data_IF_280651700293
#
_entry.id   IF_280651700293
#
_cell.length_a   1.000
_cell.length_b   1.000
_cell.length_c   1.000
_cell.angle_alpha   90.00
_cell.angle_beta   90.00
_cell.angle_gamma   90.00
#
_symmetry.space_group_name_H-M   'P 1'
#
loop_
_entity.id
_entity.type
_entity.pdbx_description
1 polymer ?
#
# COMPACT_ATOMS: atom_id res chain seq x y z
N UNK A 1 -101.14 -30.50 50.16
CA UNK A 1 -101.00 -28.99 50.89
C UNK A 1 -99.79 -28.77 50.76
N UNK A 2 -99.36 -27.86 49.32
CA UNK A 2 -98.88 -26.74 49.77
C UNK A 2 -97.12 -27.05 50.38
N UNK A 3 -96.43 -26.34 49.38
CA UNK A 3 -95.75 -24.85 49.06
C UNK A 3 -94.39 -25.30 48.32
N UNK A 4 -94.19 -25.44 47.04
CA UNK A 4 -93.54 -23.56 46.28
C UNK A 4 -92.81 -23.63 46.85
N UNK A 5 -91.25 -23.15 46.86
CA UNK A 5 -90.55 -22.06 46.22
C UNK A 5 -89.19 -22.52 45.09
N UNK A 6 -89.18 -21.61 44.37
CA UNK A 6 -88.33 -21.54 43.49
C UNK A 6 -86.92 -21.11 43.39
N UNK A 7 -86.14 -20.96 42.35
CA UNK A 7 -84.94 -20.59 42.25
C UNK A 7 -83.76 -19.71 42.51
N UNK A 8 -82.77 -19.54 42.86
CA UNK A 8 -81.80 -18.44 43.08
C UNK A 8 -81.07 -18.23 41.54
N UNK A 9 -81.33 -16.83 41.17
CA UNK A 9 -80.78 -16.67 39.94
C UNK A 9 -79.22 -16.42 40.19
N UNK A 10 -78.35 -17.13 39.06
CA UNK A 10 -76.78 -16.56 38.30
C UNK A 10 -76.92 -15.82 38.41
N UNK A 11 -75.28 -15.01 38.97
CA UNK A 11 -75.32 -13.35 38.80
C UNK A 11 -74.45 -13.44 37.43
N UNK A 12 -74.71 -12.68 36.40
CA UNK A 12 -74.56 -12.26 35.51
C UNK A 12 -72.45 -11.49 36.56
N UNK A 13 -71.53 -12.05 35.31
CA UNK A 13 -70.21 -11.65 35.67
C UNK A 13 -70.39 -9.79 34.62
N UNK A 14 -70.03 -9.00 35.98
CA UNK A 14 -69.98 -8.03 35.26
C UNK A 14 -68.96 -7.55 33.90
N UNK A 15 -69.08 -7.35 32.73
CA UNK A 15 -68.28 -6.63 31.64
C UNK A 15 -67.11 -5.95 32.06
N UNK A 16 -65.84 -6.91 31.33
CA UNK A 16 -64.72 -6.06 31.69
C UNK A 16 -64.75 -4.76 31.27
N UNK A 17 -63.85 -3.89 31.63
CA UNK A 17 -64.50 -2.30 31.05
C UNK A 17 -62.85 -2.13 29.52
N UNK A 18 -63.79 -1.52 28.59
CA UNK A 18 -63.36 -1.64 27.15
C UNK A 18 -62.12 -1.22 27.19
N UNK A 19 -61.42 -0.28 28.01
CA UNK A 19 -59.54 0.24 28.55
C UNK A 19 -59.25 -1.07 28.53
N UNK A 20 -59.18 -2.07 29.56
CA UNK A 20 -58.63 -3.22 29.63
C UNK A 20 -58.56 -4.28 28.32
N UNK A 21 -59.51 -4.52 27.39
CA UNK A 21 -59.38 -5.14 26.16
C UNK A 21 -58.08 -4.60 24.74
N UNK A 22 -58.16 -3.04 25.42
CA UNK A 22 -57.37 -1.99 24.27
C UNK A 22 -55.65 -2.49 24.90
N UNK A 23 -55.86 -2.26 26.26
CA UNK A 23 -54.08 -2.64 27.39
C UNK A 23 -53.70 -4.02 26.67
N UNK A 24 -54.61 -5.13 26.98
CA UNK A 24 -54.42 -6.65 26.59
C UNK A 24 -54.13 -6.55 24.93
N UNK A 25 -54.55 -5.69 23.90
CA UNK A 25 -54.42 -5.60 22.83
C UNK A 25 -53.09 -4.76 22.35
N UNK A 26 -52.73 -3.84 23.03
CA UNK A 26 -51.08 -3.30 22.74
C UNK A 26 -50.49 -4.09 23.07
N UNK A 27 -50.93 -4.88 24.61
CA UNK A 27 -49.41 -6.02 24.92
C UNK A 27 -48.82 -6.49 23.98
N UNK A 28 -49.84 -7.70 23.70
CA UNK A 28 -49.51 -8.49 22.60
C UNK A 28 -49.16 -8.15 20.89
N UNK A 29 -49.49 -7.05 20.56
CA UNK A 29 -48.96 -6.58 19.37
C UNK A 29 -47.44 -5.88 20.10
N UNK A 30 -46.88 -5.53 20.83
CA UNK A 30 -45.54 -5.02 21.39
C UNK A 30 -44.92 -6.21 21.28
N UNK A 31 -45.22 -7.41 22.11
CA UNK A 31 -44.61 -8.40 22.19
C UNK A 31 -44.15 -9.42 20.68
N UNK A 32 -45.75 -8.98 20.13
CA UNK A 32 -45.16 -9.64 18.39
C UNK A 32 -43.85 -8.96 17.42
N UNK A 33 -43.87 -7.81 17.90
CA UNK A 33 -43.40 -6.84 16.90
C UNK A 33 -41.34 -6.99 17.84
N UNK A 34 -41.13 -7.14 18.96
CA UNK A 34 -40.05 -6.93 19.34
C UNK A 34 -39.04 -8.59 19.42
N UNK A 35 -39.66 -9.62 19.15
CA UNK A 35 -39.41 -10.83 18.89
C UNK A 35 -38.07 -11.16 17.60
N UNK A 36 -38.23 -10.00 16.18
CA UNK A 36 -37.48 -10.44 15.71
C UNK A 36 -36.47 -9.46 16.01
N UNK A 37 -36.06 -8.66 16.91
CA UNK A 37 -35.22 -8.00 17.39
C UNK A 37 -33.89 -9.27 18.24
N UNK A 38 -35.08 -9.84 18.63
CA UNK A 38 -34.33 -10.60 19.36
C UNK A 38 -32.94 -11.52 18.81
N UNK A 39 -33.95 -12.12 17.58
CA UNK A 39 -33.53 -13.55 16.61
C UNK A 39 -32.74 -12.27 15.86
N UNK A 40 -32.34 -11.22 15.10
CA UNK A 40 -31.68 -10.54 14.59
C UNK A 40 -30.21 -10.11 15.60
N UNK A 41 -30.59 -9.83 16.93
CA UNK A 41 -29.24 -9.74 18.15
C UNK A 41 -28.57 -11.38 17.85
N UNK A 42 -29.03 -12.13 17.94
CA UNK A 42 -28.45 -13.89 18.08
C UNK A 42 -27.45 -13.55 16.62
N UNK A 43 -28.10 -13.47 15.57
CA UNK A 43 -27.62 -13.44 14.07
C UNK A 43 -26.27 -12.55 14.14
N UNK A 44 -26.84 -11.20 14.61
CA UNK A 44 -24.88 -10.35 14.62
C UNK A 44 -24.29 -10.96 15.98
N UNK A 45 -24.81 -11.40 16.34
CA UNK A 45 -24.00 -12.13 17.67
C UNK A 45 -22.69 -13.28 17.24
N UNK A 46 -23.64 -14.29 16.33
CA UNK A 46 -23.05 -15.24 15.76
C UNK A 46 -22.16 -14.25 14.56
N UNK A 47 -22.61 -13.47 13.91
CA UNK A 47 -21.63 -13.43 13.00
C UNK A 47 -20.06 -12.35 13.46
N UNK A 48 -20.46 -11.62 14.78
CA UNK A 48 -19.51 -10.84 15.07
C UNK A 48 -18.38 -12.39 15.60
N UNK A 49 -18.97 -13.31 15.95
CA UNK A 49 -18.28 -14.43 16.75
C UNK A 49 -17.57 -15.21 15.61
N UNK A 50 -18.20 -15.07 14.72
CA UNK A 50 -17.52 -15.56 13.50
C UNK A 50 -16.55 -14.61 12.46
N UNK A 51 -16.62 -13.72 12.64
CA UNK A 51 -15.84 -12.61 11.74
C UNK A 51 -14.21 -12.47 13.06
N UNK A 52 -14.16 -12.69 14.54
CA UNK A 52 -13.39 -13.00 15.34
C UNK A 52 -12.79 -13.86 15.47
N UNK A 53 -12.89 -15.18 14.97
CA UNK A 53 -12.92 -16.82 14.38
C UNK A 53 -11.65 -16.65 13.53
N UNK A 54 -12.73 -16.00 12.34
CA UNK A 54 -12.27 -15.86 10.85
C UNK A 54 -10.43 -14.60 11.24
N UNK A 55 -11.11 -13.95 11.60
CA UNK A 55 -9.85 -13.00 12.16
C UNK A 55 -8.44 -14.03 13.23
N UNK A 56 -8.63 -13.98 13.82
CA UNK A 56 -7.79 -14.97 14.63
C UNK A 56 -7.01 -15.77 13.65
N UNK A 57 -7.86 -16.76 12.94
CA UNK A 57 -7.31 -17.62 12.04
C UNK A 57 -6.34 -17.38 11.03
N UNK A 58 -7.25 -15.77 10.34
CA UNK A 58 -5.85 -15.60 9.76
C UNK A 58 -4.92 -14.92 9.72
N UNK A 59 -4.95 -14.29 11.44
CA UNK A 59 -3.27 -13.95 12.09
C UNK A 59 -2.47 -15.46 12.66
N UNK A 60 -3.08 -16.30 12.75
CA UNK A 60 -2.26 -17.28 12.76
C UNK A 60 -1.87 -18.17 11.90
N UNK A 61 -2.55 -17.81 10.47
CA UNK A 61 -2.19 -18.50 9.56
C UNK A 61 -1.10 -17.79 8.59
N UNK A 62 -1.11 -16.40 9.63
CA UNK A 62 0.55 -15.70 9.38
C UNK A 62 1.44 -15.68 9.76
N UNK A 63 1.22 -16.74 10.95
CA UNK A 63 2.13 -16.61 12.07
C UNK A 63 3.30 -17.97 11.55
N UNK A 64 2.14 -18.93 11.13
CA UNK A 64 2.66 -20.34 10.92
C UNK A 64 3.19 -20.33 9.49
N UNK A 65 2.75 -19.38 8.67
CA UNK A 65 3.63 -19.00 7.83
C UNK A 65 5.13 -18.84 7.45
N UNK A 66 5.26 -18.11 8.55
CA UNK A 66 6.91 -17.42 9.36
C UNK A 66 6.93 -18.62 9.79
N UNK A 67 6.41 -19.77 10.18
CA UNK A 67 7.56 -21.01 11.43
C UNK A 67 7.41 -21.62 10.26
N UNK A 68 6.94 -22.01 9.62
CA UNK A 68 6.69 -23.30 8.54
C UNK A 68 7.87 -22.97 7.51
N UNK A 69 8.08 -21.81 7.35
CA UNK A 69 9.41 -21.03 6.41
C UNK A 69 10.91 -21.19 7.20
N UNK A 70 11.03 -21.37 8.58
CA UNK A 70 12.36 -21.78 9.06
C UNK A 70 12.34 -23.13 9.05
N UNK A 71 11.34 -23.79 9.12
CA UNK A 71 11.67 -25.65 9.29
C UNK A 71 11.50 -26.58 8.47
N UNK A 72 11.02 -25.71 6.98
CA UNK A 72 10.98 -26.19 6.05
C UNK A 72 12.57 -25.75 5.14
N UNK A 73 13.52 -25.61 5.77
CA UNK A 73 14.84 -25.61 5.19
C UNK A 73 15.91 -26.51 5.15
N UNK A 74 15.32 -27.93 5.81
CA UNK A 74 16.62 -28.97 5.65
C UNK A 74 16.17 -29.60 4.73
N UNK A 75 15.44 -30.11 4.07
CA UNK A 75 14.94 -31.14 2.84
C UNK A 75 14.71 -31.33 1.60
N UNK A 76 14.94 -30.33 0.77
CA UNK A 76 14.59 -29.81 -0.51
C UNK A 76 15.57 -29.18 -1.15
N UNK A 77 16.60 -29.69 -1.93
CA UNK A 77 17.49 -29.54 -2.84
C UNK A 77 17.12 -30.11 -4.48
N UNK A 78 16.78 -29.18 -5.59
CA UNK A 78 18.00 -28.41 -5.83
C UNK A 78 17.21 -27.38 -6.58
N UNK A 79 16.97 -26.38 -5.81
CA UNK A 79 16.93 -24.99 -7.00
C UNK A 79 17.09 -23.49 -6.27
N UNK A 80 17.87 -23.20 -5.01
CA UNK A 80 18.09 -22.52 -4.05
C UNK A 80 18.95 -21.83 -4.08
N UNK A 81 19.99 -22.42 -5.07
CA UNK A 81 21.83 -21.67 -5.75
C UNK A 81 21.44 -20.41 -6.11
N UNK A 82 20.20 -19.74 -6.77
CA UNK A 82 20.35 -18.82 -7.85
C UNK A 82 19.64 -17.84 -6.73
N UNK A 83 18.59 -17.82 -6.01
CA UNK A 83 17.69 -16.78 -5.75
C UNK A 83 18.54 -16.11 -4.00
N UNK A 84 19.36 -17.07 -3.79
CA UNK A 84 19.92 -16.77 -2.48
C UNK A 84 21.19 -15.22 -2.92
N UNK A 85 21.57 -15.66 -4.01
CA UNK A 85 23.00 -14.81 -4.53
C UNK A 85 22.17 -13.56 -4.98
N UNK A 86 21.33 -13.58 -5.74
CA UNK A 86 20.26 -11.77 -5.78
C UNK A 86 19.92 -11.09 -4.60
N UNK A 87 19.77 -12.13 -3.82
CA UNK A 87 18.81 -11.46 -2.52
C UNK A 87 20.19 -10.78 -1.92
N UNK A 88 21.27 -11.48 -1.48
CA UNK A 88 22.69 -11.42 -1.09
C UNK A 88 22.89 -9.90 -1.71
N UNK A 89 23.00 -10.24 -2.91
CA UNK A 89 23.43 -8.60 -3.74
C UNK A 89 22.94 -7.93 -3.49
N UNK A 90 21.26 -7.92 -3.54
CA UNK A 90 20.51 -6.96 -3.09
C UNK A 90 20.46 -6.03 -1.61
N UNK A 91 20.65 -6.75 -0.88
CA UNK A 91 20.92 -6.80 0.51
C UNK A 91 22.42 -6.07 1.02
N UNK A 92 23.51 -6.21 0.01
CA UNK A 92 24.46 -5.46 0.05
C UNK A 92 24.73 -4.25 -0.96
N UNK A 93 23.70 -4.01 -1.65
CA UNK A 93 23.82 -2.58 -2.77
C UNK A 93 23.15 -1.66 -1.64
N UNK A 94 22.01 -2.28 -0.92
CA UNK A 94 21.36 -1.50 0.07
C UNK A 94 22.04 -1.42 0.94
N UNK A 95 22.95 -2.16 2.07
CA UNK A 95 23.43 -1.56 2.95
C UNK A 95 24.62 -0.49 2.53
N UNK A 96 25.55 -0.96 1.23
CA UNK A 96 26.65 0.15 0.78
C UNK A 96 25.86 1.44 0.54
N UNK A 97 24.65 1.51 -0.14
CA UNK A 97 23.87 2.89 -0.19
C UNK A 97 23.51 3.73 0.77
N UNK A 98 23.09 2.52 1.68
CA UNK A 98 22.38 3.47 2.93
C UNK A 98 23.91 4.39 4.27
N UNK A 99 24.57 3.15 3.78
CA UNK A 99 26.46 4.02 4.74
C UNK A 99 26.51 5.18 3.92
N UNK A 100 26.13 5.36 2.36
CA UNK A 100 26.76 6.38 1.40
C UNK A 100 25.80 7.61 1.95
N UNK A 101 24.52 7.21 1.78
CA UNK A 101 23.45 8.33 1.88
C UNK A 101 23.44 9.09 3.45
N UNK A 102 24.09 8.34 4.49
CA UNK A 102 24.38 8.57 5.75
C UNK A 102 25.74 9.45 5.55
N UNK A 103 26.82 9.21 5.09
CA UNK A 103 28.13 9.96 5.11
C UNK A 103 28.08 11.09 4.33
N UNK A 104 26.90 11.20 3.22
CA UNK A 104 26.60 12.69 2.65
C UNK A 104 25.61 13.64 3.24
N UNK A 105 25.04 13.27 4.15
CA UNK A 105 23.94 13.94 5.07
C UNK A 105 23.00 14.12 4.15
N UNK A 106 22.34 13.02 3.20
CA UNK A 106 21.23 13.03 2.50
C UNK A 106 20.51 11.78 2.51
N UNK A 107 19.51 11.69 4.00
CA UNK A 107 18.67 10.56 4.19
C UNK A 107 17.72 11.25 4.17
N UNK A 108 17.10 12.67 4.25
CA UNK A 108 16.12 12.86 4.15
C UNK A 108 15.84 12.95 2.68
N UNK A 109 16.66 13.11 1.59
CA UNK A 109 16.33 13.50 -0.25
C UNK A 109 16.95 12.29 -0.88
N UNK A 110 17.52 11.21 -0.64
CA UNK A 110 17.36 10.10 -0.80
C UNK A 110 16.66 9.22 -0.19
N UNK A 111 16.53 7.88 -0.82
CA UNK A 111 15.76 6.64 -0.25
C UNK A 111 16.27 5.47 -1.16
N UNK A 112 16.43 4.48 -0.49
CA UNK A 112 16.29 3.06 -1.14
C UNK A 112 15.81 1.80 -0.73
N UNK A 113 14.68 1.42 -0.78
CA UNK A 113 13.58 -0.03 -0.70
C UNK A 113 14.36 -0.63 -1.95
N UNK A 114 13.80 -2.20 -0.68
CA UNK A 114 14.18 -3.43 -1.87
C UNK A 114 12.60 -4.11 -2.54
N UNK A 115 12.45 -3.99 -3.57
CA UNK A 115 11.58 -4.46 -4.35
C UNK A 115 12.02 -6.28 -4.30
N UNK A 116 10.58 -7.04 -5.36
CA UNK A 116 10.76 -8.36 -5.46
C UNK A 116 11.53 -8.16 -6.91
N UNK A 117 12.94 -8.75 -6.48
CA UNK A 117 13.89 -8.72 -7.86
C UNK A 117 14.44 -7.57 -8.25
N UNK A 118 14.60 -6.59 -6.71
CA UNK A 118 15.48 -5.74 -7.56
C UNK A 118 15.22 -4.50 -6.44
N UNK A 119 15.65 -3.26 -6.99
CA UNK A 119 15.89 -2.40 -5.73
C UNK A 119 15.07 -1.09 -6.56
N UNK A 120 14.80 -0.08 -6.20
CA UNK A 120 14.53 1.25 -5.90
C UNK A 120 15.50 2.29 -5.20
N UNK A 121 16.13 3.56 -6.09
CA UNK A 121 16.41 4.26 -5.46
C UNK A 121 16.20 5.34 -5.82
N UNK A 122 15.36 6.13 -5.02
CA UNK A 122 14.56 7.26 -5.40
C UNK A 122 15.83 8.87 -4.98
N UNK A 123 15.45 9.86 -5.60
CA UNK A 123 15.81 10.86 -5.55
C UNK A 123 15.39 11.88 -5.65
N UNK A 124 15.26 13.18 -4.44
CA UNK A 124 13.77 14.26 -4.63
C UNK A 124 14.76 15.45 -5.61
N UNK A 125 13.91 15.88 -5.72
CA UNK A 125 14.11 17.22 -7.36
C UNK A 125 14.90 17.64 -6.57
N UNK A 126 14.73 18.02 -5.59
CA UNK A 126 15.82 19.37 -4.71
C UNK A 126 17.38 18.91 -5.18
N UNK A 127 17.91 17.76 -4.98
CA UNK A 127 19.27 17.45 -4.68
C UNK A 127 19.60 16.64 -6.69
N UNK A 128 18.82 16.87 -7.65
CA UNK A 128 19.11 16.67 -8.82
C UNK A 128 19.04 17.65 -9.39
N UNK A 129 17.65 18.17 -9.49
CA UNK A 129 17.28 19.72 -10.62
C UNK A 129 16.97 21.00 -9.38
N UNK A 130 17.77 22.31 -10.13
CA UNK A 130 16.54 23.01 -9.84
C UNK A 130 14.82 22.98 -10.20
N UNK A 131 14.10 23.90 -9.54
CA UNK A 131 12.70 23.68 -9.65
C UNK A 131 12.09 23.79 -11.17
N UNK A 132 11.04 23.29 -11.53
CA UNK A 132 10.74 23.36 -13.20
C UNK A 132 11.95 22.96 -14.30
N UNK A 133 13.46 22.74 -14.06
CA UNK A 133 14.14 22.39 -14.88
C UNK A 133 14.32 20.91 -14.97
N UNK A 134 15.04 20.52 -15.59
CA UNK A 134 16.01 19.02 -16.39
C UNK A 134 17.24 19.48 -16.24
N UNK A 135 18.07 19.59 -15.82
CA UNK A 135 19.38 19.91 -16.38
C UNK A 135 20.46 19.58 -14.61
N UNK A 136 20.72 18.30 -14.43
CA UNK A 136 21.65 18.26 -13.46
C UNK A 136 22.45 18.71 -12.55
N UNK A 137 21.59 19.50 -11.25
CA UNK A 137 23.14 20.18 -10.85
C UNK A 137 24.50 18.89 -10.70
N UNK A 138 25.88 20.44 -10.22
CA UNK A 138 26.54 19.95 -10.30
C UNK A 138 27.04 18.72 -8.54
N UNK A 139 26.03 19.56 -8.29
CA UNK A 139 26.37 18.68 -6.60
C UNK A 139 25.88 17.31 -6.27
N UNK A 140 25.32 16.66 -7.65
CA UNK A 140 24.47 15.73 -7.54
C UNK A 140 25.41 14.32 -8.25
N UNK A 141 26.83 15.26 -8.25
CA UNK A 141 27.78 14.21 -9.29
C UNK A 141 27.90 13.15 -8.02
N UNK A 142 28.14 13.35 -7.04
CA UNK A 142 28.98 12.38 -5.97
C UNK A 142 27.93 10.70 -5.83
N UNK A 143 26.93 11.44 -6.02
CA UNK A 143 25.81 10.40 -5.56
C UNK A 143 25.23 10.03 -6.99
N UNK A 144 25.12 10.64 -8.24
CA UNK A 144 25.03 9.87 -9.35
C UNK A 144 26.58 9.17 -9.52
N UNK A 145 27.32 9.28 -9.51
CA UNK A 145 28.88 8.53 -9.69
C UNK A 145 28.77 7.42 -8.83
N UNK A 146 28.18 7.26 -7.29
CA UNK A 146 28.09 5.80 -7.15
C UNK A 146 27.05 5.08 -7.43
N UNK A 147 25.83 5.66 -7.80
CA UNK A 147 24.66 4.97 -8.29
C UNK A 147 25.15 3.82 -9.56
N UNK A 148 26.32 4.78 -10.67
CA UNK A 148 26.57 4.60 -11.26
C UNK A 148 27.74 3.48 -10.97
N UNK A 149 28.35 3.27 -10.36
CA UNK A 149 29.08 2.57 -9.69
C UNK A 149 28.34 1.01 -9.52
N UNK A 150 27.22 0.99 -8.48
CA UNK A 150 26.09 0.16 -8.56
C UNK A 150 26.12 -0.82 -9.74
N UNK A 151 25.38 0.19 -10.74
CA UNK A 151 24.44 -0.29 -11.84
C UNK A 151 26.03 -0.94 -12.58
N UNK A 152 27.07 -0.44 -12.75
CA UNK A 152 27.97 -1.61 -13.54
C UNK A 152 28.77 -2.59 -12.48
N UNK A 153 28.51 -2.77 -11.19
CA UNK A 153 28.67 -3.80 -10.65
C UNK A 153 27.88 -4.87 -10.87
N UNK A 154 26.38 -4.70 -11.42
CA UNK A 154 25.09 -5.18 -11.50
C UNK A 154 25.08 -5.77 -13.34
N UNK A 155 25.88 -5.99 -13.57
CA UNK A 155 25.61 -6.50 -15.22
C UNK A 155 24.45 -6.98 -15.78
N UNK A 156 23.67 -8.25 -14.41
CA UNK A 156 22.55 -8.33 -15.05
C UNK A 156 21.16 -8.08 -14.66
N UNK A 157 20.95 -6.64 -14.14
CA UNK A 157 20.18 -5.77 -13.90
C UNK A 157 19.76 -4.92 -14.94
N UNK A 158 18.68 -4.75 -15.18
CA UNK A 158 18.21 -3.74 -16.37
C UNK A 158 17.61 -2.59 -15.50
N UNK A 159 17.84 -1.41 -16.01
CA UNK A 159 18.03 -0.16 -15.32
C UNK A 159 16.24 0.91 -15.61
N UNK A 160 14.92 0.61 -15.15
CA UNK A 160 14.59 1.98 -15.60
C UNK A 160 14.42 3.00 -15.12
N UNK A 161 14.47 4.58 -15.41
CA UNK A 161 15.03 5.54 -14.89
C UNK A 161 13.04 6.32 -14.97
N UNK A 162 12.60 6.63 -13.58
CA UNK A 162 11.20 7.32 -13.93
C UNK A 162 11.28 8.55 -13.25
N UNK A 163 10.69 9.57 -13.99
CA UNK A 163 10.62 10.91 -13.49
C UNK A 163 9.16 11.33 -12.68
N UNK A 164 9.12 11.77 -12.08
CA UNK A 164 7.78 12.28 -11.52
C UNK A 164 7.65 13.84 -11.21
N UNK A 165 6.39 13.94 -11.31
CA UNK A 165 6.21 15.63 -10.66
C UNK A 165 5.41 15.84 -9.50
N UNK A 166 5.06 16.62 -8.64
CA UNK A 166 4.10 17.05 -8.21
C UNK A 166 2.40 17.56 -9.30
N UNK A 167 1.58 17.78 -8.37
CA UNK A 167 0.63 17.68 -9.49
C UNK A 167 0.15 19.82 -9.49
N UNK A 168 0.85 20.46 -9.24
CA UNK A 168 1.38 21.13 -9.97
C UNK A 168 1.59 22.06 -11.40
N UNK A 169 1.00 22.51 -12.33
CA UNK A 169 1.10 22.25 -13.72
C UNK A 169 1.88 22.97 -13.94
N UNK A 170 2.88 22.76 -14.90
CA UNK A 170 3.90 23.40 -15.35
C UNK A 170 3.79 23.84 -16.91
N UNK A 171 3.79 25.15 -17.49
CA UNK A 171 3.45 25.23 -18.53
C UNK A 171 4.69 26.75 -19.26
N UNK A 172 5.56 25.70 -19.29
CA UNK A 172 7.03 26.81 -20.02
C UNK A 172 7.45 26.37 -21.90
N UNK A 173 8.33 27.18 -22.38
CA UNK A 173 8.67 27.04 -23.85
C UNK A 173 9.21 25.51 -23.98
N UNK A 174 10.33 25.31 -22.49
CA UNK A 174 11.10 23.90 -22.70
C UNK A 174 9.98 22.82 -22.08
N UNK A 175 9.48 22.95 -21.51
CA UNK A 175 8.10 21.68 -20.85
C UNK A 175 6.65 22.32 -21.11
N UNK A 176 6.24 22.13 -21.88
CA UNK A 176 4.39 22.39 -21.87
C UNK A 176 3.45 21.96 -20.99
N UNK A 177 3.96 20.97 -20.30
CA UNK A 177 3.44 19.86 -19.11
C UNK A 177 4.27 19.07 -18.22
N UNK A 178 4.08 19.01 -17.20
CA UNK A 178 4.08 17.79 -16.44
C UNK A 178 5.10 16.50 -17.10
N UNK A 179 4.05 16.05 -18.07
CA UNK A 179 5.03 15.19 -18.94
C UNK A 179 6.20 15.13 -19.30
N UNK A 180 6.56 16.10 -20.22
CA UNK A 180 7.68 16.55 -20.81
C UNK A 180 8.40 16.66 -19.90
N UNK A 181 8.14 17.64 -18.53
CA UNK A 181 9.25 17.56 -17.39
C UNK A 181 9.60 16.54 -17.09
N UNK A 182 8.94 15.28 -16.73
CA UNK A 182 9.05 14.83 -16.13
C UNK A 182 9.87 13.32 -16.72
N UNK A 183 9.77 13.44 -18.45
CA UNK A 183 10.72 12.53 -18.91
C UNK A 183 12.21 13.21 -19.61
N UNK A 184 12.01 14.80 -19.58
CA UNK A 184 13.14 15.46 -19.52
C UNK A 184 14.19 15.00 -18.65
N UNK A 185 13.71 14.77 -17.31
CA UNK A 185 14.40 14.98 -16.13
C UNK A 185 15.03 13.21 -16.25
N UNK A 186 13.98 12.40 -16.54
CA UNK A 186 14.74 10.96 -16.60
C UNK A 186 15.99 10.97 -17.62
N UNK A 187 15.65 11.63 -18.52
CA UNK A 187 16.21 11.37 -19.68
C UNK A 187 17.45 11.97 -19.50
N UNK A 188 17.84 12.85 -18.51
CA UNK A 188 19.08 13.82 -17.90
C UNK A 188 19.33 12.67 -17.12
N UNK A 189 19.64 12.43 -16.45
CA UNK A 189 19.41 10.82 -15.46
C UNK A 189 20.39 10.08 -16.51
N UNK A 190 19.44 9.63 -17.18
CA UNK A 190 19.84 8.77 -18.46
C UNK A 190 20.87 9.19 -19.60
N UNK A 191 21.10 10.30 -20.38
CA UNK A 191 22.75 10.62 -20.54
C UNK A 191 23.82 10.79 -19.72
N UNK A 192 23.57 11.07 -18.58
CA UNK A 192 24.80 11.27 -17.21
C UNK A 192 25.04 9.78 -17.30
N UNK A 193 24.67 8.89 -16.93
CA UNK A 193 24.85 7.56 -16.57
C UNK A 193 25.64 7.15 -18.04
N UNK A 194 25.29 7.33 -19.40
CA UNK A 194 25.65 6.71 -20.47
C UNK A 194 27.15 7.26 -20.62
N UNK A 195 26.82 8.74 -20.74
CA UNK A 195 27.99 9.48 -21.61
C UNK A 195 28.91 9.91 -20.45
N UNK A 196 28.89 10.28 -19.36
CA UNK A 196 29.76 11.22 -18.03
C UNK A 196 30.16 9.58 -18.05
N UNK A 197 29.31 8.14 -17.27
CA UNK A 197 29.88 7.31 -16.62
C UNK A 197 30.02 5.85 -17.67
N UNK A 198 29.84 5.69 -19.20
CA UNK A 198 30.11 4.76 -19.98
C UNK A 198 29.44 3.72 -19.81
N UNK A 199 28.11 3.83 -19.19
CA UNK A 199 27.07 2.33 -19.14
C UNK A 199 26.09 2.11 -20.23
N UNK A 200 26.29 0.65 -21.02
CA UNK A 200 25.37 0.41 -22.24
C UNK A 200 24.41 0.95 -22.16
N UNK A 201 23.97 1.29 -23.16
CA UNK A 201 22.50 2.23 -23.43
C UNK A 201 21.54 1.34 -22.94
N UNK A 202 21.70 -0.47 -23.61
CA UNK A 202 20.82 -1.56 -24.25
C UNK A 202 20.22 -1.26 -22.43
N UNK A 203 20.87 -1.23 -21.41
CA UNK A 203 20.32 -1.62 -20.49
C UNK A 203 19.06 -0.79 -19.76
N UNK A 204 18.98 0.48 -20.11
CA UNK A 204 18.32 1.64 -19.64
C UNK A 204 16.31 1.23 -20.35
N UNK A 205 15.71 1.73 -19.61
CA UNK A 205 14.56 2.38 -20.38
C UNK A 205 14.10 3.94 -19.46
N UNK A 206 13.41 4.70 -19.67
CA UNK A 206 13.03 5.94 -19.23
C UNK A 206 11.74 6.12 -19.21
N UNK A 207 11.09 6.78 -18.25
CA UNK A 207 9.38 6.48 -18.11
C UNK A 207 9.50 8.33 -16.82
N UNK A 208 8.24 8.94 -18.26
CA UNK A 208 7.65 10.15 -17.25
C UNK A 208 6.49 9.59 -17.02
N UNK A 209 6.24 9.99 -15.99
CA UNK A 209 4.96 9.30 -15.04
C UNK A 209 3.81 11.11 -14.53
N UNK A 210 4.62 11.87 -14.78
CA UNK A 210 4.32 13.36 -14.55
C UNK A 210 3.78 13.41 -13.08
N UNK A 211 2.49 13.76 -12.99
CA UNK A 211 2.00 13.79 -10.96
C UNK A 211 0.84 12.58 -11.36
N UNK A 212 1.00 11.42 -12.14
CA UNK A 212 0.08 10.41 -12.02
C UNK A 212 0.75 9.09 -11.04
N UNK A 213 1.65 9.51 -10.40
CA UNK A 213 1.83 8.37 -9.41
C UNK A 213 2.79 8.27 -8.03
N UNK A 214 1.66 9.31 -7.53
CA UNK A 214 2.27 10.22 -6.33
C UNK A 214 2.77 9.20 -4.92
N UNK A 215 4.04 9.62 -4.41
CA UNK A 215 3.71 8.43 -3.10
C UNK A 215 3.28 9.11 -1.87
N UNK A 216 2.92 9.87 -1.77
CA UNK A 216 1.78 10.97 -0.61
C UNK A 216 1.04 11.97 -1.56
N UNK A 217 -0.45 12.22 -0.63
CA UNK A 217 -1.33 13.13 -1.17
C UNK A 217 -0.24 14.48 -1.73
N UNK A 218 -0.87 15.54 -2.46
CA UNK A 218 -0.47 16.16 -2.93
C UNK A 218 -0.84 17.83 -2.26
N UNK A 219 -1.34 17.56 -0.94
CA UNK A 219 -1.96 18.84 -0.32
C UNK A 219 -1.54 19.63 0.34
N UNK A 220 -0.07 19.27 0.52
CA UNK A 220 0.82 20.76 1.39
C UNK A 220 2.04 20.42 0.56
N UNK A 221 2.70 21.67 0.17
CA UNK A 221 3.76 21.83 0.07
C UNK A 221 5.36 20.59 0.34
N UNK A 222 4.73 19.94 1.68
CA UNK A 222 5.93 18.96 1.66
C UNK A 222 5.62 18.03 1.33
N UNK A 223 4.53 17.35 1.22
CA UNK A 223 3.98 16.07 0.80
C UNK A 223 4.60 16.29 -1.31
N UNK A 224 4.11 17.32 -1.77
CA UNK A 224 4.38 17.94 -3.01
C UNK A 224 6.24 17.60 -3.45
N UNK A 225 6.41 17.92 -2.61
CA UNK A 225 8.03 17.89 -2.16
C UNK A 225 8.56 16.77 -2.35
N UNK A 226 7.86 15.50 -1.67
CA UNK A 226 8.01 13.99 -1.96
C UNK A 226 7.94 13.56 -2.89
N UNK A 227 6.27 14.34 -4.27
CA UNK A 227 6.51 13.45 -4.78
C UNK A 227 7.43 13.88 -6.08
N UNK A 228 7.73 15.08 -6.08
CA UNK A 228 8.67 15.61 -7.36
C UNK A 228 10.05 15.18 -7.11
N UNK A 229 10.10 13.82 -7.74
CA UNK A 229 11.48 13.03 -7.49
C UNK A 229 11.74 12.34 -9.05
N UNK A 230 12.88 11.85 -8.91
CA UNK A 230 13.10 10.77 -10.56
C UNK A 230 13.45 9.64 -9.11
N UNK A 231 13.16 8.05 -10.01
CA UNK A 231 13.64 6.95 -9.29
C UNK A 231 14.22 6.09 -10.18
N UNK A 232 15.39 5.53 -10.20
CA UNK A 232 16.43 4.66 -10.42
C UNK A 232 15.85 3.24 -9.96
N UNK A 233 15.17 2.13 -11.14
CA UNK A 233 14.79 0.72 -10.95
C UNK A 233 15.97 -0.19 -11.46
N UNK A 234 16.47 -0.78 -10.32
CA UNK A 234 17.42 -2.06 -10.84
C UNK A 234 16.37 -3.51 -10.87
N UNK A 235 16.70 -3.96 -11.99
CA UNK A 235 15.78 -5.05 -11.88
C UNK A 235 16.57 -6.25 -12.05
N UNK A 236 16.73 -7.30 -11.73
CA UNK A 236 17.24 -8.01 -12.59
C UNK A 236 16.49 -8.30 -13.44
N UNK A 237 17.45 -9.57 -15.11
CA UNK A 237 17.14 -9.28 -16.16
C UNK A 237 16.15 -11.01 -15.74
N UNK A 238 15.00 -11.25 -16.79
CA UNK A 238 14.25 -12.56 -16.26
C UNK A 238 15.30 -13.64 -16.77
N UNK A 239 15.99 -14.38 -17.29
CA UNK A 239 16.31 -14.71 -18.21
C UNK A 239 15.71 -15.99 -18.63
N UNK A 240 15.36 -15.69 -19.87
CA UNK A 240 14.30 -16.48 -21.55
C UNK A 240 14.87 -18.09 -20.91
N UNK A 241 13.57 -18.79 -20.42
CA UNK A 241 13.57 -20.09 -20.03
C UNK A 241 13.74 -20.86 -21.24
#
# INVERSE_FOLDING_TARGET
MTNKKAPSTVGAGDPVPSYMRLVEQSKSSVDSDSNWLITLSDVLSLLLVFFIMFFVMTKDAEKDKKAQQRESVTLALPDIGLRTGSEAAEAKIKRDMDSLIKNLDMENDVSVQMIKNGIIIALKEKVTFRPGEAEILKDSGPILDNIAHIIRSCPSYTVEIEGHTDNVPINTRLYPSNWELSVARASSVLRYFITAQGIDPSRFAIKGNAEQRPIVPNDTPEQRARNRRVEIRLKEMETPG
#
